data_IF_045519609312
#
_entry.id   IF_045519609312
#
_cell.length_a   1.000
_cell.length_b   1.000
_cell.length_c   1.000
_cell.angle_alpha   90.00
_cell.angle_beta   90.00
_cell.angle_gamma   90.00
#
_symmetry.space_group_name_H-M   'P 1'
#
loop_
_entity.id
_entity.type
_entity.pdbx_description
1 polymer ?
#
# COMPACT_ATOMS: atom_id res chain seq x y z
N UNK A 1 -10.89 2.89 -40.15
CA UNK A 1 -9.87 2.19 -38.81
C UNK A 1 -8.44 1.53 -39.19
N UNK A 2 -8.41 0.97 -40.55
CA UNK A 2 -7.65 0.15 -40.88
C UNK A 2 -6.38 1.12 -41.38
N UNK A 3 -6.62 2.27 -41.96
CA UNK A 3 -5.14 3.45 -42.53
C UNK A 3 -5.02 4.48 -41.36
N UNK A 4 -5.82 4.09 -40.40
CA UNK A 4 -5.27 5.23 -39.04
C UNK A 4 -3.69 4.31 -38.72
N UNK A 5 -3.42 5.66 -38.36
CA UNK A 5 -2.22 5.30 -37.02
C UNK A 5 -2.08 4.80 -35.87
N UNK A 6 -1.02 4.09 -34.78
CA UNK A 6 -1.92 3.80 -33.73
C UNK A 6 -1.91 4.07 -32.49
N UNK A 7 -1.60 5.61 -32.81
CA UNK A 7 -1.97 6.90 -31.72
C UNK A 7 -3.11 7.57 -31.88
N UNK A 8 -3.49 7.54 -33.44
CA UNK A 8 -5.19 7.85 -33.68
C UNK A 8 -6.35 6.94 -33.07
N UNK A 9 -5.83 5.54 -33.18
CA UNK A 9 -6.59 4.72 -32.78
C UNK A 9 -6.60 4.93 -31.35
N UNK A 10 -5.52 4.90 -30.39
CA UNK A 10 -5.84 5.11 -28.76
C UNK A 10 -6.62 6.00 -28.73
N UNK A 11 -6.09 7.50 -28.92
CA UNK A 11 -6.80 8.57 -29.03
C UNK A 11 -8.41 8.68 -29.26
N UNK A 12 -9.08 7.54 -30.25
CA UNK A 12 -9.89 7.82 -30.63
C UNK A 12 -11.04 6.59 -29.52
N UNK A 13 -10.36 5.44 -28.68
CA UNK A 13 -10.65 4.74 -27.64
C UNK A 13 -10.57 6.07 -26.71
N UNK A 14 -10.01 6.37 -26.28
CA UNK A 14 -10.07 7.35 -24.77
C UNK A 14 -11.45 8.74 -24.92
N UNK A 15 -11.65 8.86 -26.07
CA UNK A 15 -12.81 9.96 -26.80
C UNK A 15 -14.02 9.27 -26.68
N UNK A 16 -13.92 7.89 -26.66
CA UNK A 16 -14.87 7.07 -26.39
C UNK A 16 -15.47 6.77 -25.07
N UNK A 17 -14.50 6.93 -24.37
CA UNK A 17 -14.24 6.96 -22.50
C UNK A 17 -13.68 5.46 -22.49
N UNK A 18 -13.12 4.74 -23.15
CA UNK A 18 -12.24 3.90 -23.01
C UNK A 18 -10.81 3.63 -22.75
N UNK A 19 -10.00 3.34 -21.74
CA UNK A 19 -8.60 3.23 -22.15
C UNK A 19 -7.78 2.63 -22.67
N UNK A 20 -6.92 3.41 -23.09
CA UNK A 20 -5.98 3.37 -24.52
C UNK A 20 -4.94 2.27 -23.35
N UNK A 21 -4.75 0.75 -24.11
CA UNK A 21 -4.06 0.26 -23.43
C UNK A 21 -2.92 0.26 -24.00
N UNK A 22 -1.62 0.58 -23.56
CA UNK A 22 -0.48 0.84 -24.28
C UNK A 22 0.67 -0.30 -24.59
N UNK A 23 0.09 -1.39 -23.94
CA UNK A 23 0.42 -2.74 -24.85
C UNK A 23 -0.10 -4.08 -25.98
N UNK A 24 -1.35 -2.92 -26.56
CA UNK A 24 -2.14 -3.35 -27.10
C UNK A 24 -1.92 -3.27 -28.76
N UNK A 25 -1.65 -3.97 -29.37
CA UNK A 25 -1.19 -4.21 -30.75
C UNK A 25 -2.25 -3.44 -31.52
N UNK A 26 -1.98 -2.74 -32.32
CA UNK A 26 -2.80 -2.09 -33.72
C UNK A 26 -4.11 -2.89 -34.35
N UNK A 27 -4.28 -3.91 -34.20
CA UNK A 27 -5.06 -5.54 -34.89
C UNK A 27 -6.12 -5.19 -33.38
N UNK A 28 -5.61 -5.34 -32.57
CA UNK A 28 -6.42 -5.82 -31.31
C UNK A 28 -6.92 -4.56 -30.73
N UNK A 29 -6.30 -2.97 -31.36
CA UNK A 29 -7.53 -2.03 -31.09
C UNK A 29 -8.23 -1.65 -31.90
N UNK A 30 -7.81 -2.22 -33.20
CA UNK A 30 -8.76 -2.09 -34.15
C UNK A 30 -10.55 -2.97 -33.89
N UNK A 31 -10.12 -4.12 -33.48
CA UNK A 31 -11.31 -4.78 -33.09
C UNK A 31 -12.13 -4.46 -31.92
N UNK A 32 -11.34 -4.09 -31.15
CA UNK A 32 -12.28 -3.35 -30.20
C UNK A 32 -13.12 -1.94 -30.48
N UNK A 33 -11.83 -1.08 -31.24
CA UNK A 33 -13.14 -0.68 -32.20
C UNK A 33 -14.26 -0.18 -32.55
N UNK A 34 -13.96 -1.45 -33.37
CA UNK A 34 -15.37 -2.21 -34.38
C UNK A 34 -16.19 -2.75 -33.62
N UNK A 35 -16.28 -3.45 -32.31
CA UNK A 35 -17.01 -4.07 -31.52
C UNK A 35 -17.56 -2.82 -30.90
N UNK A 36 -16.85 -1.91 -30.48
CA UNK A 36 -17.94 -0.61 -29.56
C UNK A 36 -18.20 -0.03 -30.66
N UNK A 37 -18.00 -0.08 -32.01
CA UNK A 37 -18.76 0.95 -32.61
C UNK A 37 -19.92 0.07 -33.12
N UNK A 38 -20.09 -1.57 -33.22
CA UNK A 38 -20.99 -2.08 -33.27
C UNK A 38 -21.76 -2.41 -32.32
N UNK A 39 -21.35 -1.99 -31.37
CA UNK A 39 -22.30 -1.79 -30.34
C UNK A 39 -23.15 -0.74 -29.53
N UNK A 40 -22.57 0.27 -30.01
CA UNK A 40 -22.93 1.70 -30.07
C UNK A 40 -24.58 1.85 -30.94
N UNK A 41 -24.39 0.69 -32.01
CA UNK A 41 -25.60 0.66 -32.88
C UNK A 41 -26.44 0.03 -32.83
N UNK A 42 -26.31 -0.87 -31.79
CA UNK A 42 -27.33 -2.24 -31.61
C UNK A 42 -28.16 -1.56 -30.63
N UNK A 43 -29.57 -1.88 -31.11
CA UNK A 43 -31.04 -2.20 -30.27
C UNK A 43 -30.46 -2.63 -28.67
N UNK A 44 -31.04 -2.08 -27.67
CA UNK A 44 -31.11 -2.62 -26.58
C UNK A 44 -31.48 -4.13 -26.39
N UNK A 45 -32.18 -4.89 -27.08
CA UNK A 45 -32.35 -6.09 -27.08
C UNK A 45 -31.25 -7.13 -27.48
N UNK A 46 -30.39 -6.48 -28.56
CA UNK A 46 -29.30 -7.10 -29.30
C UNK A 46 -27.81 -7.11 -28.03
N UNK A 47 -28.03 -5.94 -27.65
CA UNK A 47 -27.07 -5.77 -26.35
C UNK A 47 -27.41 -6.64 -25.36
N UNK A 48 -28.27 -7.00 -25.24
CA UNK A 48 -28.51 -7.91 -23.67
C UNK A 48 -28.33 -9.25 -24.49
N UNK A 49 -28.41 -9.73 -25.66
CA UNK A 49 -28.32 -11.04 -26.20
C UNK A 49 -26.58 -11.39 -26.27
N UNK A 50 -25.76 -10.46 -26.97
CA UNK A 50 -24.37 -10.19 -26.98
C UNK A 50 -23.52 -10.35 -25.43
N UNK A 51 -24.35 -9.62 -24.75
CA UNK A 51 -23.41 -9.66 -22.89
C UNK A 51 -24.53 -11.08 -22.52
N UNK A 52 -24.77 -12.47 -22.77
CA UNK A 52 -25.39 -13.35 -22.94
C UNK A 52 -24.47 -14.30 -23.32
N UNK A 53 -24.40 -14.10 -24.63
CA UNK A 53 -22.69 -14.88 -24.97
C UNK A 53 -21.67 -14.62 -24.64
N UNK A 54 -21.25 -13.18 -24.05
CA UNK A 54 -19.93 -12.94 -23.44
C UNK A 54 -20.22 -13.13 -22.11
N UNK A 55 -21.00 -13.97 -21.36
CA UNK A 55 -21.38 -13.78 -19.81
C UNK A 55 -21.14 -12.35 -18.76
N UNK A 56 -21.30 -11.88 -19.79
CA UNK A 56 -22.06 -10.36 -18.62
C UNK A 56 -22.80 -10.22 -18.24
N UNK A 57 -22.74 -9.39 -16.80
CA UNK A 57 -23.92 -9.48 -16.13
C UNK A 57 -24.62 -8.88 -16.41
N UNK A 58 -25.57 -9.25 -16.38
CA UNK A 58 -27.05 -8.49 -16.46
C UNK A 58 -27.76 -8.20 -15.28
N UNK A 59 -27.22 -8.02 -14.03
CA UNK A 59 -27.46 -8.16 -12.41
C UNK A 59 -27.11 -6.30 -12.72
N UNK A 60 -28.12 -5.86 -11.87
CA UNK A 60 -28.20 -4.46 -11.55
C UNK A 60 -28.16 -3.47 -12.40
N UNK A 61 -28.54 -3.83 -13.44
CA UNK A 61 -29.17 -3.17 -14.20
C UNK A 61 -30.17 -2.07 -13.96
N UNK A 62 -30.21 -0.44 -14.50
CA UNK A 62 -31.13 0.40 -13.47
C UNK A 62 -32.73 -0.06 -14.83
N UNK A 63 -33.55 -0.67 -14.49
CA UNK A 63 -34.78 -0.72 -15.07
C UNK A 63 -35.84 0.24 -15.46
N UNK A 64 -35.13 1.30 -14.51
CA UNK A 64 -35.89 2.95 -14.66
C UNK A 64 -35.51 3.76 -15.42
N UNK A 65 -34.26 3.40 -15.47
CA UNK A 65 -33.17 4.52 -16.58
C UNK A 65 -33.68 4.42 -18.45
N UNK A 66 -33.93 5.45 -18.48
CA UNK A 66 -34.45 5.28 -20.21
C UNK A 66 -33.45 4.69 -21.30
N UNK A 67 -34.34 4.01 -22.60
CA UNK A 67 -33.48 3.34 -23.16
C UNK A 67 -32.21 3.76 -23.89
N UNK A 68 -31.65 4.52 -23.68
CA UNK A 68 -30.26 5.26 -24.16
C UNK A 68 -29.49 5.25 -23.20
N UNK A 69 -29.30 5.42 -21.84
CA UNK A 69 -28.88 5.09 -20.48
C UNK A 69 -28.77 3.41 -20.35
N UNK A 70 -29.47 2.75 -20.58
CA UNK A 70 -28.86 1.51 -20.51
C UNK A 70 -28.76 1.09 -21.66
N UNK A 71 -28.58 1.62 -22.47
CA UNK A 71 -27.63 1.09 -23.53
C UNK A 71 -26.55 1.26 -23.92
N UNK A 72 -25.80 2.91 -22.70
CA UNK A 72 -24.44 3.01 -22.34
C UNK A 72 -24.29 1.86 -20.94
N UNK A 73 -25.16 1.66 -20.38
CA UNK A 73 -24.18 0.76 -19.33
C UNK A 73 -23.81 -0.43 -19.97
N UNK A 74 -24.92 -1.22 -20.58
CA UNK A 74 -24.55 -2.39 -21.48
C UNK A 74 -23.64 -2.52 -22.52
N UNK A 75 -23.24 -1.27 -23.23
CA UNK A 75 -21.80 -1.19 -23.78
C UNK A 75 -20.76 -1.09 -23.37
N UNK A 76 -20.96 -0.76 -22.10
CA UNK A 76 -19.78 -0.67 -20.73
C UNK A 76 -19.64 -1.97 -20.37
N UNK A 77 -20.70 -2.82 -20.11
CA UNK A 77 -20.71 -4.52 -19.95
C UNK A 77 -20.14 -5.30 -21.05
N UNK A 78 -20.61 -4.98 -21.98
CA UNK A 78 -19.83 -6.02 -22.94
C UNK A 78 -18.60 -5.59 -23.18
N UNK A 79 -17.93 -4.45 -23.36
CA UNK A 79 -16.55 -4.19 -23.00
C UNK A 79 -15.47 -4.64 -22.12
N UNK A 80 -16.21 -4.50 -20.74
CA UNK A 80 -15.73 -5.16 -19.63
C UNK A 80 -15.20 -6.47 -19.51
N UNK A 81 -16.51 -6.96 -19.98
CA UNK A 81 -16.32 -8.54 -20.48
C UNK A 81 -15.20 -8.69 -21.61
N UNK A 82 -14.95 -7.95 -23.05
CA UNK A 82 -14.32 -8.15 -23.65
C UNK A 82 -12.57 -8.20 -23.15
N UNK A 83 -12.13 -6.82 -22.45
CA UNK A 83 -11.34 -7.26 -22.09
C UNK A 83 -10.61 -7.10 -20.29
N UNK A 84 -11.60 -7.56 -19.44
CA UNK A 84 -11.74 -8.73 -18.42
C UNK A 84 -10.27 -9.57 -18.54
N UNK A 85 -10.61 -10.46 -19.23
CA UNK A 85 -9.55 -11.71 -19.24
C UNK A 85 -7.98 -11.10 -19.13
N UNK A 86 -8.02 -10.40 -19.95
CA UNK A 86 -6.42 -10.05 -20.60
C UNK A 86 -5.98 -9.03 -19.58
N UNK A 87 -6.88 -8.24 -18.68
CA UNK A 87 -6.81 -7.26 -17.62
C UNK A 87 -6.40 -8.07 -16.59
N UNK A 88 -7.21 -9.02 -16.25
CA UNK A 88 -6.88 -9.90 -15.29
C UNK A 88 -5.51 -10.73 -15.24
N UNK A 89 -5.10 -10.89 -16.30
CA UNK A 89 -4.12 -11.70 -17.05
C UNK A 89 -2.43 -10.75 -16.80
N UNK A 90 -3.04 -9.44 -17.07
CA UNK A 90 -1.85 -8.82 -16.81
C UNK A 90 -1.70 -7.79 -15.11
N UNK A 91 -2.55 -8.32 -14.67
CA UNK A 91 -2.70 -8.07 -13.02
C UNK A 91 -3.52 -6.88 -12.70
N UNK A 92 -4.27 -6.68 -13.31
CA UNK A 92 -5.53 -6.08 -12.99
C UNK A 92 -6.93 -6.29 -12.77
N UNK A 93 -7.29 -6.32 -11.32
CA UNK A 93 -8.48 -7.37 -11.19
C UNK A 93 -9.79 -7.02 -10.95
N UNK A 94 -10.41 -6.35 -11.97
CA UNK A 94 -11.29 -5.78 -12.94
C UNK A 94 -12.48 -6.17 -11.85
N UNK A 95 -12.51 -7.20 -11.37
CA UNK A 95 -13.55 -8.18 -10.44
C UNK A 95 -13.93 -7.17 -9.39
N UNK A 96 -12.59 -6.62 -8.85
CA UNK A 96 -12.09 -6.12 -7.20
C UNK A 96 -12.32 -4.82 -7.31
N UNK A 97 -12.30 -4.31 -8.55
CA UNK A 97 -12.32 -2.32 -8.59
C UNK A 97 -13.43 -1.91 -8.74
N UNK A 98 -14.59 -2.86 -8.69
CA UNK A 98 -15.97 -1.67 -8.70
C UNK A 98 -16.21 -1.51 -9.81
N UNK A 99 -16.01 -2.02 -10.96
CA UNK A 99 -16.28 -1.26 -12.03
C UNK A 99 -15.07 -1.01 -13.34
N UNK A 100 -15.88 -0.77 -14.56
CA UNK A 100 -14.72 -0.91 -15.83
C UNK A 100 -13.92 0.35 -15.79
N UNK A 101 -14.34 1.39 -15.19
CA UNK A 101 -14.55 2.87 -15.42
C UNK A 101 -13.17 3.07 -14.40
N UNK A 102 -12.79 2.13 -13.05
CA UNK A 102 -12.05 2.24 -12.33
C UNK A 102 -10.71 1.36 -12.95
N UNK A 103 -11.09 0.44 -13.55
CA UNK A 103 -10.15 -0.67 -13.64
C UNK A 103 -9.49 0.30 -14.87
N UNK A 104 -9.92 1.02 -15.98
CA UNK A 104 -9.77 1.35 -16.98
C UNK A 104 -8.31 2.98 -16.30
N UNK A 105 -8.97 3.15 -15.37
CA UNK A 105 -8.00 4.01 -14.70
C UNK A 105 -6.59 3.50 -14.19
N UNK A 106 -7.16 2.59 -13.85
CA UNK A 106 -5.46 1.69 -13.40
C UNK A 106 -4.46 1.34 -14.49
N UNK A 107 -5.43 1.29 -15.33
CA UNK A 107 -4.82 0.54 -16.98
C UNK A 107 -4.01 1.77 -17.12
N UNK A 108 -4.35 2.72 -17.09
CA UNK A 108 -3.51 4.36 -17.85
C UNK A 108 -2.63 4.33 -16.85
N UNK A 109 -2.78 4.94 -15.55
CA UNK A 109 -2.30 4.77 -14.76
C UNK A 109 -0.86 4.10 -14.61
N UNK A 110 -0.68 2.50 -14.65
CA UNK A 110 0.19 1.58 -14.90
C UNK A 110 0.75 1.85 -16.79
N UNK A 111 0.09 2.29 -17.27
CA UNK A 111 0.60 2.52 -18.59
C UNK A 111 1.63 4.07 -18.67
N UNK A 112 1.16 5.00 -17.57
CA UNK A 112 1.52 6.26 -17.37
C UNK A 112 3.23 5.62 -16.77
N UNK A 113 2.94 4.88 -15.48
CA UNK A 113 4.04 4.41 -14.58
C UNK A 113 5.15 3.43 -15.46
N UNK A 114 5.02 2.63 -16.38
CA UNK A 114 5.86 2.09 -17.15
C UNK A 114 6.43 2.92 -18.36
N UNK A 115 5.94 4.05 -18.80
CA UNK A 115 6.57 4.70 -20.10
C UNK A 115 7.81 5.62 -19.22
N UNK A 116 7.11 6.02 -17.97
CA UNK A 116 8.47 6.85 -17.16
C UNK A 116 9.65 6.43 -17.48
N UNK A 117 10.31 7.55 -17.93
CA UNK A 117 11.60 7.67 -17.75
C UNK A 117 12.50 7.41 -16.24
N UNK A 118 13.37 7.13 -16.15
CA UNK A 118 14.35 6.26 -14.73
C UNK A 118 14.24 6.61 -13.59
N UNK A 119 14.82 8.02 -13.76
CA UNK A 119 15.07 9.04 -13.16
C UNK A 119 13.67 9.35 -12.50
N UNK A 120 12.65 9.72 -13.13
CA UNK A 120 11.06 9.79 -12.96
C UNK A 120 10.09 8.85 -11.46
N UNK A 121 10.87 7.66 -12.52
CA UNK A 121 10.77 6.57 -11.23
C UNK A 121 10.91 6.54 -10.22
N UNK A 122 12.00 7.09 -9.72
CA UNK A 122 12.73 6.99 -8.29
C UNK A 122 11.86 8.44 -7.98
N UNK A 123 12.03 9.35 -8.87
CA UNK A 123 11.06 10.68 -7.93
C UNK A 123 9.82 10.42 -7.32
N UNK A 124 8.78 9.52 -8.27
CA UNK A 124 7.70 9.10 -7.78
C UNK A 124 7.57 7.96 -6.77
N UNK A 125 8.61 7.22 -6.23
CA UNK A 125 8.76 6.20 -5.58
C UNK A 125 8.68 7.26 -4.35
N UNK A 126 9.95 7.90 -4.33
CA UNK A 126 10.05 8.95 -3.33
C UNK A 126 9.19 9.66 -3.17
N UNK A 127 8.34 10.13 -3.82
CA UNK A 127 6.65 11.04 -3.12
C UNK A 127 6.15 9.79 -2.55
N UNK A 128 6.29 9.07 -2.23
CA UNK A 128 5.14 7.72 -1.85
C UNK A 128 5.14 8.62 -0.52
N UNK A 129 6.37 8.71 -0.20
CA UNK A 129 6.25 9.05 1.84
C UNK A 129 6.59 8.05 2.07
N UNK A 130 7.03 7.33 1.45
CA UNK A 130 7.75 5.70 2.39
C UNK A 130 9.10 6.49 2.95
N UNK A 131 9.57 6.17 3.98
CA UNK A 131 11.00 6.88 4.56
C UNK A 131 11.76 6.50 3.37
N UNK A 132 13.12 7.40 2.60
CA UNK A 132 13.72 6.99 2.07
C UNK A 132 14.92 5.84 2.69
N UNK A 133 14.29 6.09 4.24
CA UNK A 133 14.83 4.51 5.42
C UNK A 133 14.36 3.35 4.87
N UNK A 134 13.31 2.98 4.06
CA UNK A 134 12.46 2.04 3.64
C UNK A 134 13.45 0.97 3.15
N UNK A 135 14.19 1.17 2.55
CA UNK A 135 15.08 0.38 1.22
C UNK A 135 14.95 0.88 0.19
N UNK A 136 15.49 1.42 -0.18
CA UNK A 136 15.50 1.49 -1.88
C UNK A 136 15.82 0.20 -2.61
N UNK A 137 14.89 -0.60 -3.28
CA UNK A 137 14.36 -0.99 -3.64
C UNK A 137 15.48 -1.56 -4.68
N UNK A 138 16.54 -2.58 -4.87
CA UNK A 138 17.55 -3.14 -5.74
C UNK A 138 17.32 -2.99 -7.24
N UNK A 139 15.99 -3.15 -7.45
CA UNK A 139 15.73 -2.40 -9.02
C UNK A 139 15.04 -1.59 -9.67
N UNK A 140 14.53 -0.88 -10.43
CA UNK A 140 13.96 0.09 -10.77
C UNK A 140 12.71 -0.90 -11.01
N UNK A 141 12.45 -1.64 -11.88
CA UNK A 141 11.10 -2.87 -12.00
C UNK A 141 10.65 -3.00 -10.82
N UNK A 142 11.65 -3.52 -9.79
CA UNK A 142 10.93 -3.47 -8.42
C UNK A 142 10.25 -2.05 -7.79
N UNK A 143 10.57 -1.29 -8.36
CA UNK A 143 9.83 0.86 -7.99
C UNK A 143 8.63 0.15 -8.95
N UNK A 144 8.89 0.26 -10.21
CA UNK A 144 7.42 0.23 -11.02
C UNK A 144 6.64 -0.56 -10.68
N UNK A 145 7.14 -2.16 -10.24
CA UNK A 145 6.10 -3.11 -9.54
C UNK A 145 5.38 -2.34 -8.08
N UNK A 146 6.02 -1.94 -7.44
CA UNK A 146 5.39 -1.15 -5.75
C UNK A 146 4.77 -0.13 -6.57
N UNK A 147 5.03 0.99 -7.46
CA UNK A 147 4.47 2.24 -7.87
C UNK A 147 2.99 1.54 -8.44
N UNK A 148 2.92 0.24 -8.62
CA UNK A 148 1.72 -0.10 -9.91
C UNK A 148 0.75 -0.92 -8.50
N UNK A 149 1.27 -1.33 -8.22
CA UNK A 149 0.73 -2.06 -6.29
C UNK A 149 0.23 -0.90 -5.38
N UNK A 150 0.46 0.30 -5.63
CA UNK A 150 0.29 1.24 -4.54
C UNK A 150 -0.64 2.19 -5.48
N UNK A 151 -1.06 2.01 -6.70
CA UNK A 151 -2.26 2.62 -7.64
C UNK A 151 -3.06 1.89 -7.46
N UNK A 152 -3.11 0.63 -7.41
CA UNK A 152 -4.09 -0.62 -7.52
C UNK A 152 -4.67 -0.41 -6.16
N UNK A 153 -4.17 -0.14 -5.10
CA UNK A 153 -4.65 -0.04 -3.82
C UNK A 153 -5.26 1.32 -3.35
N UNK A 154 -5.10 2.30 -3.75
CA UNK A 154 -5.28 3.66 -4.16
C UNK A 154 -7.04 3.57 -4.48
N UNK A 155 -7.44 2.74 -5.57
CA UNK A 155 -8.32 2.53 -6.42
C UNK A 155 -9.22 0.80 -5.82
N UNK A 156 -9.00 0.27 -5.13
CA UNK A 156 -9.87 -0.54 -4.21
C UNK A 156 -10.71 -0.40 -3.48
N UNK A 157 -11.83 -0.75 -3.33
CA UNK A 157 -12.96 -0.56 -2.41
C UNK A 157 -12.17 -0.94 -1.04
N UNK A 158 -12.72 -0.20 -0.11
CA UNK A 158 -12.15 -0.88 1.63
C UNK A 158 -12.45 -1.75 1.59
N UNK A 159 -13.39 -3.15 1.59
CA UNK A 159 -13.44 -4.30 1.77
C UNK A 159 -11.97 -5.06 1.10
N UNK A 160 -11.85 -4.44 0.17
CA UNK A 160 -10.77 -5.08 -0.85
C UNK A 160 -9.42 -4.98 0.13
N UNK A 161 -9.04 -3.69 -0.05
CA UNK A 161 -8.05 -3.55 1.03
C UNK A 161 -7.74 -3.88 2.00
N UNK A 162 -9.29 -4.01 2.89
CA UNK A 162 -8.82 -4.68 4.50
C UNK A 162 -8.30 -6.52 4.04
N UNK A 163 -8.76 -6.88 3.26
CA UNK A 163 -8.41 -8.27 2.71
C UNK A 163 -6.75 -8.47 2.04
N UNK A 164 -6.15 -7.02 1.73
CA UNK A 164 -4.66 -7.37 1.16
C UNK A 164 -4.39 -7.03 2.53
N UNK A 165 -4.76 -6.06 3.44
CA UNK A 165 -3.91 -5.84 4.92
C UNK A 165 -4.14 -7.40 5.58
N UNK A 166 -4.98 -8.09 5.58
CA UNK A 166 -4.82 -9.74 6.46
C UNK A 166 -3.80 -10.21 4.99
N UNK A 167 -4.01 -10.47 3.88
CA UNK A 167 -3.30 -11.01 2.98
C UNK A 167 -1.07 -10.49 3.27
N UNK A 168 -1.01 -9.26 3.96
CA UNK A 168 0.57 -9.26 4.40
C UNK A 168 0.65 -8.81 5.73
N UNK A 169 -0.43 -9.37 6.21
CA UNK A 169 -0.25 -9.75 8.04
C UNK A 169 -0.51 -8.38 8.68
N UNK A 170 -1.05 -7.48 8.10
CA UNK A 170 -0.83 -5.77 8.46
C UNK A 170 -1.99 -5.76 9.24
N UNK A 171 -1.94 -5.73 10.90
CA UNK A 171 -2.62 -5.18 11.89
C UNK A 171 -3.57 -3.81 11.43
N UNK A 172 -4.79 -3.90 11.80
CA UNK A 172 -5.56 -2.72 11.77
C UNK A 172 -6.86 -3.12 12.59
N UNK A 173 -6.72 -2.04 13.57
CA UNK A 173 -7.85 -1.96 14.61
C UNK A 173 -8.60 -0.87 14.28
N UNK A 174 -10.07 -1.07 14.60
CA UNK A 174 -11.28 -0.24 14.54
C UNK A 174 -11.76 0.22 13.54
N UNK A 175 -12.74 1.65 13.83
CA UNK A 175 -13.38 2.31 11.78
C UNK A 175 -11.39 3.11 11.34
N UNK A 176 -11.50 2.54 10.46
CA UNK A 176 -10.88 3.13 9.35
C UNK A 176 -10.62 3.43 8.17
N UNK A 177 -10.11 4.37 7.65
CA UNK A 177 -10.74 5.06 6.23
C UNK A 177 -9.93 4.31 5.42
N UNK A 178 -10.04 4.43 3.66
CA UNK A 178 -9.51 4.07 3.04
C UNK A 178 -7.68 4.24 2.85
N UNK A 179 -7.72 5.43 3.25
CA UNK A 179 -6.24 6.20 3.09
C UNK A 179 -5.61 5.29 4.16
N UNK A 180 -6.12 5.29 5.15
CA UNK A 180 -5.40 4.39 6.49
C UNK A 180 -4.39 3.25 5.89
N UNK A 181 -5.18 2.89 5.66
CA UNK A 181 -4.84 1.16 5.11
C UNK A 181 -4.30 0.96 3.58
N UNK A 182 -4.19 2.27 2.88
CA UNK A 182 -3.23 2.37 1.81
C UNK A 182 -2.12 2.81 2.20
N UNK A 183 -1.95 3.40 3.27
CA UNK A 183 -0.39 4.21 3.84
C UNK A 183 -0.39 2.79 4.97
N UNK A 184 -0.40 1.94 5.21
CA UNK A 184 -0.86 0.96 6.00
C UNK A 184 -0.17 -0.38 5.08
N UNK A 185 -0.63 -0.31 4.25
CA UNK A 185 -0.09 -1.30 2.92
C UNK A 185 1.67 -1.10 2.36
N UNK A 186 1.64 0.81 2.39
CA UNK A 186 2.71 1.12 1.59
C UNK A 186 3.80 0.84 2.88
N UNK A 187 3.65 0.94 4.11
CA UNK A 187 4.40 0.46 5.16
C UNK A 187 4.78 -1.15 5.03
N UNK A 188 4.27 -1.37 4.63
CA UNK A 188 3.80 -3.25 4.60
C UNK A 188 4.74 -3.77 3.83
N UNK A 189 5.34 -3.01 2.34
CA UNK A 189 6.20 -3.48 1.35
C UNK A 189 7.87 -2.84 2.29
N UNK A 190 8.39 -2.51 3.12
CA UNK A 190 8.92 -2.37 4.17
C UNK A 190 8.87 -3.15 5.33
N UNK A 191 8.36 -4.33 5.61
CA UNK A 191 8.43 -4.62 6.46
C UNK A 191 9.12 -5.87 6.65
N UNK A 192 9.95 -6.83 5.47
CA UNK A 192 10.90 -7.84 6.04
C UNK A 192 12.01 -7.09 5.90
N UNK A 193 12.25 -5.84 5.41
CA UNK A 193 13.71 -5.16 5.58
C UNK A 193 13.65 -4.24 7.03
N UNK A 194 12.52 -3.91 7.34
CA UNK A 194 12.89 -3.36 8.78
C UNK A 194 12.90 -4.09 9.62
N UNK A 195 12.03 -5.59 9.75
CA UNK A 195 11.87 -6.43 10.83
C UNK A 195 13.79 -6.89 10.47
N UNK A 196 13.90 -7.29 9.79
CA UNK A 196 15.38 -7.72 9.46
C UNK A 196 16.61 -6.59 10.19
N UNK A 197 15.68 -4.92 10.09
CA UNK A 197 16.58 -4.38 11.07
C UNK A 197 16.71 -4.18 12.56
N UNK A 198 15.35 -5.00 12.80
CA UNK A 198 14.85 -5.11 14.43
C UNK A 198 13.99 -4.28 14.73
N UNK A 199 13.09 -3.62 13.89
CA UNK A 199 12.28 -2.88 14.43
C UNK A 199 10.93 -3.87 14.05
N UNK A 200 9.83 -3.79 14.79
CA UNK A 200 8.86 -4.57 14.74
C UNK A 200 7.23 -3.39 14.43
N UNK A 201 7.84 -3.14 13.14
CA UNK A 201 6.21 -2.64 12.12
C UNK A 201 4.87 -3.29 12.00
N UNK A 202 4.85 -4.58 12.39
CA UNK A 202 3.69 -5.52 12.48
C UNK A 202 3.14 -5.06 14.50
N UNK A 203 4.06 -4.64 15.10
CA UNK A 203 3.38 -4.35 16.14
C UNK A 203 3.13 -3.02 16.78
N UNK A 204 3.84 -2.01 15.64
CA UNK A 204 3.48 -0.47 15.73
C UNK A 204 2.03 -0.08 15.18
N UNK A 205 1.42 0.47 16.40
CA UNK A 205 -0.22 0.57 15.60
C UNK A 205 -0.21 2.10 14.81
N UNK A 206 0.85 2.68 14.12
CA UNK A 206 0.45 3.82 13.88
C UNK A 206 1.97 4.04 12.55
N UNK A 207 1.56 4.36 11.11
CA UNK A 207 2.94 4.60 10.16
C UNK A 207 3.75 5.45 11.18
N UNK A 208 3.35 6.90 11.83
CA UNK A 208 4.17 7.74 12.40
C UNK A 208 4.96 7.39 13.18
N UNK A 209 4.86 6.22 14.16
CA UNK A 209 5.13 5.73 15.56
C UNK A 209 5.93 4.80 14.45
N UNK A 210 6.05 4.08 13.47
CA UNK A 210 6.78 3.36 12.74
C UNK A 210 8.15 3.87 12.46
N UNK A 211 7.60 4.92 11.25
CA UNK A 211 8.61 6.17 10.44
C UNK A 211 9.89 6.15 11.99
N UNK A 212 8.96 6.88 13.43
CA UNK A 212 10.19 7.44 14.35
C UNK A 212 10.99 6.69 14.82
N UNK A 213 10.36 5.23 14.92
CA UNK A 213 11.72 4.22 15.26
C UNK A 213 12.38 3.84 14.34
N UNK A 214 11.94 4.14 13.01
CA UNK A 214 12.91 3.84 11.69
C UNK A 214 14.44 4.57 11.92
N UNK A 215 13.68 6.33 11.63
CA UNK A 215 14.44 7.53 11.99
C UNK A 215 15.18 7.19 13.53
N UNK A 216 14.81 6.98 14.26
CA UNK A 216 15.71 6.60 15.38
C UNK A 216 16.93 5.76 15.33
N UNK A 217 16.27 4.55 14.46
CA UNK A 217 16.92 3.93 14.65
C UNK A 217 18.32 3.91 13.87
N UNK A 218 18.39 4.27 12.71
CA UNK A 218 19.49 5.03 12.08
C UNK A 218 20.22 6.08 12.13
N UNK A 219 19.60 6.91 13.17
CA UNK A 219 20.70 7.83 13.79
C UNK A 219 21.13 7.33 14.92
N UNK A 220 20.90 6.50 15.48
CA UNK A 220 21.73 5.58 16.78
C UNK A 220 23.04 5.15 15.53
N UNK A 221 22.25 4.27 14.66
CA UNK A 221 23.44 3.46 13.42
C UNK A 221 24.45 4.41 13.22
N UNK A 222 24.21 5.39 12.65
CA UNK A 222 25.11 7.04 12.47
C UNK A 222 25.91 7.33 13.30
N UNK A 223 26.06 7.66 14.67
CA UNK A 223 26.02 7.92 16.02
C UNK A 223 27.56 7.30 16.02
N UNK A 224 28.55 8.20 16.63
CA UNK A 224 29.87 7.62 17.08
C UNK A 224 29.32 7.08 18.29
N UNK A 225 30.73 6.07 19.01
CA UNK A 225 31.03 5.63 20.07
C UNK A 225 30.46 6.83 21.31
N UNK A 226 31.01 7.46 21.44
CA UNK A 226 30.86 8.64 22.47
C UNK A 226 29.89 9.33 22.38
N UNK A 227 28.96 9.16 21.41
CA UNK A 227 27.57 9.74 20.93
C UNK A 227 26.63 8.65 21.32
N UNK A 228 26.47 7.38 21.22
CA UNK A 228 25.72 6.46 21.44
C UNK A 228 26.03 6.44 23.21
N UNK A 229 27.23 6.36 23.66
CA UNK A 229 27.84 6.55 25.24
C UNK A 229 26.90 7.29 26.17
N UNK A 230 26.71 8.94 25.23
CA UNK A 230 26.19 9.65 26.14
C UNK A 230 24.55 9.33 25.62
N UNK A 231 24.01 9.29 24.63
CA UNK A 231 22.81 8.84 24.71
C UNK A 231 22.13 8.03 25.74
N UNK A 232 23.04 6.79 25.73
CA UNK A 232 22.85 6.01 26.90
C UNK A 232 22.83 6.64 27.98
N UNK A 233 23.29 7.40 28.46
CA UNK A 233 23.50 8.03 29.78
C UNK A 233 22.43 8.87 30.12
N UNK A 234 22.14 9.69 28.92
CA UNK A 234 20.47 10.06 29.30
C UNK A 234 19.48 9.34 29.40
N UNK A 235 19.83 8.21 29.52
CA UNK A 235 18.14 7.22 29.80
C UNK A 235 18.22 6.78 31.25
N UNK A 236 19.81 7.16 31.95
CA UNK A 236 19.88 6.78 33.32
C UNK A 236 20.28 5.89 33.49
N UNK A 237 21.25 5.04 32.57
CA UNK A 237 21.35 3.41 32.59
C UNK A 237 23.20 3.40 33.10
N UNK A 238 23.56 2.94 33.72
CA UNK A 238 24.95 3.01 34.60
C UNK A 238 25.86 3.08 33.26
N UNK A 239 27.08 3.47 33.78
CA UNK A 239 28.13 3.60 32.41
C UNK A 239 29.14 3.82 33.40
N UNK A 240 29.45 2.98 34.22
CA UNK A 240 30.33 2.58 35.16
C UNK A 240 31.95 2.33 34.24
N UNK A 241 33.05 3.50 34.51
CA UNK A 241 33.99 3.19 33.34
C UNK A 241 34.78 1.79 33.66
N UNK A 242 34.64 0.70 34.32
CA UNK A 242 35.00 -0.87 34.25
C UNK A 242 34.07 -1.23 33.09
N UNK A 243 32.55 -1.12 32.95
CA UNK A 243 32.12 -2.56 32.25
C UNK A 243 30.76 -1.87 31.43
N UNK A 244 31.60 -0.62 30.54
CA UNK A 244 30.73 -0.45 29.33
C UNK A 244 30.71 -1.22 28.78
N UNK A 245 29.30 -1.90 28.27
CA UNK A 245 28.76 -2.61 27.37
C UNK A 245 29.59 -2.00 25.27
N UNK A 246 29.84 -3.28 25.02
CA UNK A 246 30.26 -2.69 23.43
C UNK A 246 29.46 -2.04 22.75
N UNK A 247 30.05 -1.30 21.99
CA UNK A 247 29.13 -0.62 20.93
C UNK A 247 27.97 -0.98 20.11
N UNK A 248 28.12 -2.41 19.55
CA UNK A 248 26.92 -3.38 19.13
C UNK A 248 26.12 -3.60 19.96
N UNK A 249 26.27 -3.69 21.50
CA UNK A 249 25.42 -3.97 22.96
C UNK A 249 24.02 -2.40 22.92
N UNK A 250 25.33 -1.82 23.24
CA UNK A 250 24.51 0.16 23.06
C UNK A 250 23.74 0.46 22.01
N UNK A 251 24.11 0.42 20.88
CA UNK A 251 23.17 0.13 20.18
C UNK A 251 22.08 -0.86 19.71
N UNK A 252 21.93 -2.06 20.06
CA UNK A 252 21.23 -2.83 20.49
C UNK A 252 20.27 -2.19 21.70
N UNK A 253 20.69 -2.47 22.71
CA UNK A 253 19.57 -2.15 23.76
C UNK A 253 19.04 -0.03 23.34
N UNK A 254 19.59 0.95 22.87
CA UNK A 254 18.95 1.91 22.21
C UNK A 254 17.88 1.85 21.68
N UNK A 255 18.44 0.70 20.24
CA UNK A 255 17.23 0.29 19.75
C UNK A 255 15.99 -0.03 19.94
N UNK A 256 16.36 -1.48 21.19
CA UNK A 256 15.28 -1.50 22.18
C UNK A 256 14.19 -0.71 22.31
N UNK A 257 14.85 0.60 23.41
CA UNK A 257 14.61 1.63 23.76
C UNK A 257 13.65 2.40 22.84
N UNK A 258 13.87 2.95 21.60
CA UNK A 258 13.62 3.63 20.43
C UNK A 258 12.23 2.79 19.64
N UNK A 259 12.41 1.60 20.28
CA UNK A 259 10.80 0.69 19.55
C UNK A 259 9.37 0.71 20.97
N UNK A 260 10.25 0.80 22.07
CA UNK A 260 9.41 0.89 23.64
C UNK A 260 8.59 1.91 23.27
N UNK A 261 9.43 3.12 23.37
CA UNK A 261 8.82 4.27 23.06
C UNK A 261 7.48 4.49 21.98
N UNK A 262 7.70 3.53 21.04
CA UNK A 262 6.56 4.31 20.18
C UNK A 262 5.28 2.37 20.21
N UNK A 263 5.77 1.32 20.99
CA UNK A 263 4.68 0.72 21.08
C UNK A 263 3.21 1.14 22.03
N UNK A 264 2.53 0.12 21.67
CA UNK A 264 1.06 1.00 23.01
C UNK A 264 1.18 0.10 24.17
N UNK A 265 0.55 0.62 24.98
CA UNK A 265 0.44 0.12 26.43
C UNK A 265 0.30 -1.19 26.32
N UNK A 266 -0.58 -2.12 25.53
CA UNK A 266 -0.86 -3.48 25.68
C UNK A 266 0.03 -4.13 25.11
N UNK A 267 1.02 -3.67 23.89
CA UNK A 267 2.25 -4.55 23.35
C UNK A 267 3.62 -4.24 24.25
N UNK A 268 3.71 -2.96 25.07
CA UNK A 268 4.55 -2.74 26.23
C UNK A 268 4.34 -3.32 27.43
N UNK A 269 3.10 -3.73 27.73
CA UNK A 269 2.54 -4.59 28.76
C UNK A 269 2.77 -6.46 28.45
N UNK A 270 3.23 -6.59 27.06
CA UNK A 270 3.48 -8.08 26.63
C UNK A 270 5.06 -8.11 27.04
N UNK A 271 6.15 -6.60 26.63
CA UNK A 271 7.07 -6.96 26.30
C UNK A 271 8.08 -6.70 28.04
N UNK A 272 7.32 -6.63 28.76
CA UNK A 272 7.61 -6.23 30.67
C UNK A 272 6.95 -8.16 30.91
N UNK A 273 5.80 -9.23 30.58
CA UNK A 273 5.87 -9.78 30.76
C UNK A 273 6.53 -10.52 30.10
N UNK A 274 7.30 -11.09 28.87
CA UNK A 274 8.21 -11.27 27.93
C UNK A 274 9.99 -11.31 28.69
N UNK A 275 10.01 -10.34 29.92
CA UNK A 275 11.21 -9.71 30.66
C UNK A 275 10.97 -9.75 31.73
N UNK A 276 10.10 -10.92 32.45
CA UNK A 276 9.36 -10.66 33.77
C UNK A 276 9.45 -9.79 34.72
N UNK A 277 9.15 -8.39 34.03
CA UNK A 277 9.16 -6.88 34.85
C UNK A 277 7.25 -6.89 35.23
N UNK A 278 7.46 -6.63 36.88
CA UNK A 278 5.80 -6.36 37.44
C UNK A 278 5.64 -5.17 36.97
N UNK A 279 4.42 -5.36 36.62
CA UNK A 279 3.73 -4.42 35.82
C UNK A 279 2.87 -3.99 37.20
N UNK A 280 3.14 -4.41 38.12
CA UNK A 280 1.78 -4.07 39.34
C UNK A 280 2.50 -2.55 39.88
N UNK A 281 1.61 -1.70 40.67
CA UNK A 281 1.58 -0.85 40.77
C UNK A 281 1.49 0.52 40.38
N UNK A 282 0.93 0.37 38.83
CA UNK A 282 1.02 1.25 38.23
C UNK A 282 -0.51 1.84 38.24
N UNK A 283 -0.65 3.29 38.91
CA UNK A 283 -1.66 3.88 38.99
C UNK A 283 -2.43 4.14 37.79
N UNK A 284 -3.82 3.40 37.65
CA UNK A 284 -4.80 3.25 36.84
C UNK A 284 -5.42 4.46 36.44
N UNK A 285 -5.21 5.80 37.14
CA UNK A 285 -5.32 7.01 37.09
C UNK A 285 -4.70 8.07 36.36
N UNK A 286 -3.60 7.17 36.04
CA UNK A 286 -2.83 8.13 35.30
C UNK A 286 -2.99 8.26 33.78
N UNK A 287 -2.90 9.16 32.75
CA UNK A 287 -3.35 8.93 31.07
C UNK A 287 -2.75 8.14 30.36
N UNK A 288 -2.86 8.23 29.61
CA UNK A 288 -2.27 6.61 28.75
C UNK A 288 -1.16 6.72 28.54
N UNK A 289 -0.25 8.75 27.67
CA UNK A 289 0.79 8.82 28.22
C UNK A 289 2.09 8.36 29.14
N UNK A 290 1.28 9.14 30.17
CA UNK A 290 2.17 8.95 31.04
C UNK A 290 2.22 7.20 32.11
N UNK A 291 1.28 6.37 31.71
CA UNK A 291 1.57 4.80 31.72
C UNK A 291 2.21 4.33 30.76
N UNK A 292 2.53 4.77 29.51
CA UNK A 292 3.64 4.42 28.50
C UNK A 292 4.64 4.74 29.14
N UNK A 293 4.94 5.74 29.64
CA UNK A 293 6.46 6.36 29.81
C UNK A 293 6.60 5.29 31.42
N UNK A 294 6.06 5.07 32.25
CA UNK A 294 6.21 4.36 33.44
C UNK A 294 6.57 2.87 33.05
N UNK A 295 5.74 2.37 32.37
CA UNK A 295 6.19 0.97 31.84
C UNK A 295 7.31 0.86 30.42
N UNK A 296 7.96 2.13 29.67
CA UNK A 296 9.33 2.23 29.14
C UNK A 296 10.43 2.33 30.61
N UNK A 297 10.50 3.14 31.12
CA UNK A 297 11.22 3.24 32.48
C UNK A 297 11.68 1.97 33.09
N UNK A 298 10.52 0.92 33.48
CA UNK A 298 10.83 -0.20 33.73
C UNK A 298 11.38 -0.87 33.54
N UNK A 299 11.14 -1.12 31.69
CA UNK A 299 11.87 -2.10 30.87
C UNK A 299 13.10 -1.73 30.38
N UNK A 300 13.65 -0.06 30.69
CA UNK A 300 15.33 0.40 31.11
C UNK A 300 16.04 0.12 31.91
N UNK A 301 15.28 0.06 32.98
CA UNK A 301 15.80 -0.19 34.21
C UNK A 301 16.37 -1.80 34.73
N UNK A 302 15.37 -2.45 33.66
CA UNK A 302 15.58 -4.08 33.85
C UNK A 302 16.68 -4.32 32.72
N UNK A 303 17.16 -3.52 31.46
CA UNK A 303 18.27 -3.55 31.08
C UNK A 303 19.77 -3.36 31.94
N UNK A 304 19.91 -2.76 33.00
CA UNK A 304 20.98 -2.58 34.11
C UNK A 304 21.27 -3.93 34.56
#
# INVERSE_FOLDING_TARGET
LEEANEVDLRLECQKMGYPAEARADKAQIVDRLTKLLVWRCLPLAELKRDAQLMEASLAGLNKKADEHEQRGEMVDRLFAALVRDRWEATGIPVKRLGGLKVAGELVEEQNRVEALAEDKVEAEYAALGLPKQAGRPESKEEMRRRLNMVALWRKLPLKELQKECREFDIAYNGPVQTQDLVERLLLGLCLETWEEEGIPVKRVETITAAKRVVERVRLLKSMSSEELKAEYQKLGLPSGADDLPSEEELLTRLKKVARWRELSIKELQRECKEEDISIGGIASKAGDSDHQRELVDRLVMAMC
#
